data_IF_446461950456
#
_entry.id   IF_446461950456
#
_cell.length_a   1.000
_cell.length_b   1.000
_cell.length_c   1.000
_cell.angle_alpha   90.00
_cell.angle_beta   90.00
_cell.angle_gamma   90.00
#
_symmetry.space_group_name_H-M   'P 1'
#
loop_
_entity.id
_entity.type
_entity.pdbx_description
1 polymer ?
#
# COMPACT_ATOMS: atom_id res chain seq x y z
N UNK A 1 38.35 -15.69 2.65
CA UNK A 1 37.97 -13.87 1.61
C UNK A 1 36.44 -13.57 2.88
N UNK A 2 37.27 -12.20 3.25
CA UNK A 2 36.14 -11.54 3.96
C UNK A 2 34.31 -11.53 3.11
N UNK A 3 33.71 -11.67 4.40
CA UNK A 3 32.40 -11.51 3.61
C UNK A 3 31.72 -10.28 3.26
N UNK A 4 31.39 -9.76 2.01
CA UNK A 4 30.77 -8.63 1.63
C UNK A 4 30.09 -7.88 2.60
N UNK A 5 30.23 -6.48 2.13
CA UNK A 5 29.58 -5.76 3.27
C UNK A 5 27.94 -5.60 2.61
N UNK A 6 26.95 -5.34 3.90
CA UNK A 6 25.60 -4.76 3.47
C UNK A 6 25.86 -3.67 2.10
N UNK A 7 26.42 -2.90 2.05
CA UNK A 7 26.17 -1.47 0.75
C UNK A 7 27.14 -2.42 -0.23
N UNK A 8 27.70 -2.83 -0.50
CA UNK A 8 29.02 -3.73 -1.19
C UNK A 8 27.49 -4.34 -2.02
N UNK A 9 26.45 -5.98 -0.95
CA UNK A 9 25.54 -6.43 -1.69
C UNK A 9 24.63 -5.36 -2.36
N UNK A 10 23.92 -4.31 -1.16
CA UNK A 10 23.05 -3.27 -2.01
C UNK A 10 23.46 -2.85 -3.15
N UNK A 11 24.55 -2.54 -3.58
CA UNK A 11 25.52 -1.79 -4.41
C UNK A 11 25.07 -2.83 -5.78
N UNK A 12 25.84 -4.31 -5.64
CA UNK A 12 26.00 -5.19 -6.00
C UNK A 12 23.96 -5.51 -6.80
N UNK A 13 23.37 -5.19 -5.84
CA UNK A 13 22.05 -5.51 -5.86
C UNK A 13 21.10 -4.47 -7.29
N UNK A 14 21.34 -3.47 -7.09
CA UNK A 14 21.46 -2.09 -7.39
C UNK A 14 21.71 -2.51 -9.39
N UNK A 15 23.43 -2.51 -9.33
CA UNK A 15 23.63 -3.10 -10.58
C UNK A 15 22.94 -3.99 -11.33
N UNK A 16 23.13 -5.54 -10.33
CA UNK A 16 22.09 -6.53 -11.08
C UNK A 16 20.60 -5.60 -11.83
N UNK A 17 19.97 -4.88 -10.95
CA UNK A 17 18.64 -4.81 -11.34
C UNK A 17 18.78 -3.77 -12.45
N UNK A 18 19.44 -2.91 -12.40
CA UNK A 18 20.27 -1.90 -13.77
C UNK A 18 20.50 -2.68 -14.82
N UNK A 19 21.35 -3.28 -15.05
CA UNK A 19 22.38 -3.95 -16.00
C UNK A 19 22.39 -5.69 -15.99
N UNK A 20 21.41 -6.46 -15.37
CA UNK A 20 21.33 -7.86 -15.33
C UNK A 20 20.03 -8.26 -16.19
N UNK A 21 20.34 -9.55 -16.14
CA UNK A 21 19.47 -10.50 -17.63
C UNK A 21 17.55 -10.16 -17.02
N UNK A 22 17.66 -9.67 -15.58
CA UNK A 22 16.36 -9.50 -15.10
C UNK A 22 15.60 -8.24 -15.69
N UNK A 23 14.28 -8.55 -16.24
CA UNK A 23 13.38 -7.64 -16.42
C UNK A 23 12.47 -7.30 -15.71
N UNK A 24 11.90 -5.83 -15.29
CA UNK A 24 10.88 -5.88 -14.37
C UNK A 24 9.55 -6.05 -15.01
N UNK A 25 9.27 -6.71 -16.53
CA UNK A 25 8.10 -6.37 -17.18
C UNK A 25 8.45 -7.85 -17.53
N UNK A 26 8.96 -9.04 -16.60
CA UNK A 26 8.50 -10.30 -16.44
C UNK A 26 8.40 -10.63 -14.97
N UNK A 27 7.97 -10.04 -14.40
CA UNK A 27 7.55 -10.34 -12.86
C UNK A 27 6.13 -10.77 -13.39
N UNK A 28 5.84 -11.79 -12.55
CA UNK A 28 5.20 -12.54 -12.02
C UNK A 28 4.91 -12.67 -10.44
N UNK A 29 3.36 -11.91 -10.23
CA UNK A 29 3.49 -12.80 -8.77
C UNK A 29 2.45 -13.90 -8.43
N UNK A 30 2.40 -14.72 -7.65
CA UNK A 30 1.80 -15.96 -7.59
C UNK A 30 1.84 -15.56 -5.67
N UNK A 31 0.49 -14.50 -5.90
CA UNK A 31 0.69 -13.97 -4.25
C UNK A 31 -0.80 -15.20 -3.57
N UNK A 32 -0.21 -15.62 -2.23
CA UNK A 32 -1.74 -16.30 -1.74
C UNK A 32 -2.44 -14.71 -0.82
N UNK A 33 -3.73 -14.73 -0.66
CA UNK A 33 -4.77 -13.70 -0.15
C UNK A 33 -5.63 -14.63 0.95
N UNK A 34 -5.96 -14.13 2.07
CA UNK A 34 -7.22 -14.75 2.80
C UNK A 34 -8.01 -13.23 3.65
N UNK A 35 -9.04 -13.30 4.31
CA UNK A 35 -9.82 -12.63 5.02
C UNK A 35 -10.47 -13.44 6.46
N UNK A 36 -10.35 -13.50 7.05
CA UNK A 36 -11.55 -13.70 8.45
C UNK A 36 -12.39 -11.98 8.98
N UNK A 37 -13.73 -12.83 8.82
CA UNK A 37 -14.66 -12.00 9.25
C UNK A 37 -15.39 -12.44 9.83
N UNK A 38 -16.28 -11.75 10.93
CA UNK A 38 -17.20 -11.96 11.94
C UNK A 38 -18.49 -11.18 11.25
N UNK A 39 -19.20 -11.63 10.90
CA UNK A 39 -20.41 -11.41 10.30
C UNK A 39 -21.65 -10.21 10.80
N UNK A 40 -21.49 -10.64 12.40
CA UNK A 40 -22.33 -9.61 13.24
C UNK A 40 -21.38 -8.39 13.19
N UNK A 41 -20.23 -8.42 12.97
CA UNK A 41 -19.44 -7.11 12.84
C UNK A 41 -18.89 -6.99 14.30
N UNK A 42 -18.53 -7.83 15.43
CA UNK A 42 -17.89 -8.11 16.78
C UNK A 42 -16.68 -7.86 16.41
N UNK A 43 -16.03 -7.32 17.24
CA UNK A 43 -14.67 -7.19 17.46
C UNK A 43 -13.91 -8.09 18.72
N UNK A 44 -12.64 -8.71 18.61
CA UNK A 44 -12.33 -9.94 18.83
C UNK A 44 -11.02 -9.92 18.25
N UNK A 45 -9.72 -10.23 19.28
CA UNK A 45 -8.37 -11.04 19.34
C UNK A 45 -9.18 -12.11 18.16
N UNK A 46 -9.69 -13.39 18.67
CA UNK A 46 -9.54 -14.37 17.61
C UNK A 46 -9.45 -14.20 16.28
N UNK A 47 -10.24 -13.13 15.86
CA UNK A 47 -10.45 -12.88 14.34
C UNK A 47 -8.83 -13.03 13.95
N UNK A 48 -7.89 -11.73 14.33
CA UNK A 48 -6.64 -11.95 14.01
C UNK A 48 -5.74 -12.57 14.26
N UNK A 49 -6.18 -13.71 15.49
CA UNK A 49 -5.24 -14.85 15.60
C UNK A 49 -5.83 -15.90 14.28
N UNK A 50 -7.02 -15.93 14.07
CA UNK A 50 -7.49 -16.98 12.32
C UNK A 50 -6.75 -16.15 11.06
N UNK A 51 -6.76 -14.89 11.13
CA UNK A 51 -6.18 -14.56 10.39
C UNK A 51 -5.18 -14.56 9.32
N UNK A 52 -3.96 -14.36 11.02
CA UNK A 52 -3.20 -14.90 11.02
C UNK A 52 -2.37 -16.63 10.65
N UNK A 53 -3.23 -17.56 11.35
CA UNK A 53 -3.46 -19.28 11.19
C UNK A 53 -4.16 -19.13 9.53
N UNK A 54 -4.59 -18.33 9.11
CA UNK A 54 -5.12 -18.20 7.35
C UNK A 54 -3.89 -18.05 6.69
N UNK A 55 -2.78 -17.41 7.15
CA UNK A 55 -1.75 -16.67 6.33
C UNK A 55 -0.57 -17.93 6.64
N UNK A 56 -0.41 -18.22 7.50
CA UNK A 56 0.64 -19.65 7.72
C UNK A 56 -0.07 -20.08 7.10
N UNK A 57 -1.25 -20.95 6.75
CA UNK A 57 -1.21 -22.62 5.84
C UNK A 57 -1.45 -22.15 4.44
N UNK A 58 -1.28 -20.90 4.10
CA UNK A 58 -0.76 -20.01 2.57
C UNK A 58 0.72 -20.42 2.60
N UNK A 59 1.34 -20.47 3.52
CA UNK A 59 2.83 -20.45 3.40
C UNK A 59 3.51 -20.94 2.30
N UNK A 60 2.49 -22.13 1.86
CA UNK A 60 3.30 -23.19 0.33
C UNK A 60 2.85 -22.48 -0.79
N UNK A 61 2.57 -20.72 -0.77
CA UNK A 61 1.94 -20.17 -1.92
C UNK A 61 3.02 -18.89 -2.11
N UNK A 62 3.80 -18.84 -0.71
CA UNK A 62 5.05 -17.72 -0.68
C UNK A 62 6.19 -18.11 -0.81
N UNK A 63 7.07 -17.53 -1.74
CA UNK A 63 8.77 -17.65 -1.70
C UNK A 63 9.28 -17.06 -0.70
N UNK A 64 10.12 -18.31 -0.32
CA UNK A 64 11.07 -18.54 0.58
C UNK A 64 12.20 -17.43 -0.24
N UNK A 65 12.72 -16.55 -0.22
CA UNK A 65 14.00 -15.75 -0.29
C UNK A 65 15.31 -16.72 -0.24
N UNK A 66 16.78 -15.92 -0.75
CA UNK A 66 18.07 -16.74 -0.83
C UNK A 66 18.34 -17.72 0.59
N UNK A 67 17.49 -16.91 1.62
CA UNK A 67 17.36 -17.68 3.12
C UNK A 67 16.54 -18.67 3.87
N UNK A 68 15.78 -18.88 4.48
CA UNK A 68 14.76 -19.36 4.51
C UNK A 68 14.60 -18.63 5.44
N UNK A 69 14.68 -17.86 6.20
CA UNK A 69 14.25 -17.05 6.83
C UNK A 69 13.61 -15.82 6.81
N UNK A 70 13.82 -15.15 5.50
CA UNK A 70 13.55 -14.14 4.55
C UNK A 70 12.28 -14.81 3.83
N UNK A 71 11.28 -14.14 3.56
CA UNK A 71 10.14 -13.68 2.93
C UNK A 71 10.22 -12.90 1.93
N UNK A 72 9.50 -12.83 1.09
CA UNK A 72 9.09 -11.83 -0.14
C UNK A 72 8.68 -10.48 0.28
N UNK A 73 7.44 -11.19 1.33
CA UNK A 73 7.16 -9.92 2.53
C UNK A 73 5.50 -10.52 2.53
N UNK A 74 4.69 -10.35 4.02
CA UNK A 74 3.86 -10.62 4.09
C UNK A 74 3.00 -9.77 4.64
N UNK A 75 1.55 -9.40 5.07
CA UNK A 75 1.09 -8.62 5.70
C UNK A 75 -0.56 -8.48 6.29
N UNK A 76 -0.72 -8.11 7.05
CA UNK A 76 -2.27 -8.34 7.32
C UNK A 76 -2.70 -7.10 7.67
N UNK A 77 -4.10 -6.13 7.45
CA UNK A 77 -4.20 -5.10 7.19
C UNK A 77 -5.99 -6.04 8.76
N UNK A 78 -6.20 -4.88 9.55
CA UNK A 78 -6.81 -4.75 10.76
C UNK A 78 -7.52 -3.50 10.54
N UNK A 79 -9.21 -3.63 11.73
CA UNK A 79 -9.65 -2.21 11.93
C UNK A 79 -8.82 -1.76 12.62
N UNK A 80 -9.04 -0.60 13.14
CA UNK A 80 -8.19 -0.06 14.51
C UNK A 80 -8.89 -0.27 15.43
N UNK A 81 -7.67 -1.17 16.03
CA UNK A 81 -7.83 -1.65 17.23
C UNK A 81 -7.86 -0.92 18.27
N UNK A 82 -9.04 0.15 18.32
CA UNK A 82 -9.58 1.20 19.63
C UNK A 82 -8.76 0.84 20.84
N UNK A 83 -9.29 0.57 21.60
CA UNK A 83 -9.31 -0.44 22.91
C UNK A 83 -7.42 -0.43 23.09
N UNK A 84 -6.94 -1.17 22.92
CA UNK A 84 -5.49 -1.66 22.39
C UNK A 84 -4.85 -0.51 22.09
N UNK A 85 -5.08 0.65 21.29
CA UNK A 85 -4.58 1.63 20.85
C UNK A 85 -4.39 2.48 21.83
N UNK A 86 -5.53 3.01 22.46
CA UNK A 86 -5.97 3.64 23.61
C UNK A 86 -4.96 3.75 25.34
N UNK A 87 -4.88 2.04 25.40
CA UNK A 87 -4.23 1.99 26.33
C UNK A 87 -2.38 2.00 26.22
N UNK A 88 -2.05 2.14 24.97
CA UNK A 88 -0.72 1.99 24.85
C UNK A 88 -0.86 3.01 24.51
N UNK A 89 -1.22 4.83 23.66
CA UNK A 89 -1.34 5.82 23.96
C UNK A 89 -0.96 6.43 25.24
N UNK A 90 -1.99 6.10 26.39
CA UNK A 90 -2.23 6.75 27.27
C UNK A 90 -1.16 6.50 28.35
N UNK A 91 -0.43 5.12 27.78
CA UNK A 91 0.76 5.29 29.03
C UNK A 91 1.75 6.06 28.48
N UNK A 92 1.97 6.53 27.66
CA UNK A 92 2.80 7.96 26.36
C UNK A 92 2.29 8.95 27.09
N UNK A 93 1.19 9.31 27.16
CA UNK A 93 1.11 10.50 27.37
C UNK A 93 0.43 11.52 26.02
N UNK A 94 -0.19 10.45 25.31
CA UNK A 94 -1.29 10.61 24.01
C UNK A 94 -2.69 10.58 23.99
N UNK A 95 -3.78 11.35 24.07
CA UNK A 95 -4.95 11.58 24.40
C UNK A 95 -5.18 11.26 23.29
N UNK A 96 -6.50 10.01 23.18
CA UNK A 96 -6.92 9.49 21.76
C UNK A 96 -8.18 10.20 21.71
N UNK A 97 -8.99 11.01 20.98
CA UNK A 97 -10.20 11.35 20.50
C UNK A 97 -11.33 10.27 20.63
N UNK A 98 -12.34 10.22 20.67
CA UNK A 98 -13.35 9.09 20.22
C UNK A 98 -13.14 8.07 18.68
N UNK A 99 -13.15 6.99 18.80
CA UNK A 99 -13.04 6.17 17.47
C UNK A 99 -14.04 7.00 16.30
N UNK A 100 -12.69 6.74 15.26
CA UNK A 100 -13.52 7.57 13.79
C UNK A 100 -12.81 9.30 14.23
N UNK A 101 -12.62 9.71 15.06
CA UNK A 101 -12.54 10.91 15.22
C UNK A 101 -10.59 11.29 15.38
N UNK A 102 -10.15 10.03 15.21
CA UNK A 102 -8.63 10.07 15.18
C UNK A 102 -8.44 9.07 13.84
N UNK A 103 -7.24 9.18 13.84
CA UNK A 103 -5.90 8.01 12.90
C UNK A 103 -4.65 7.85 13.32
N UNK A 104 -4.86 6.40 13.39
CA UNK A 104 -3.82 6.02 13.02
C UNK A 104 -2.71 5.97 11.79
N UNK A 105 -1.55 6.17 11.68
CA UNK A 105 -0.77 5.76 10.07
C UNK A 105 0.53 5.06 10.59
N UNK A 106 0.77 4.12 10.03
CA UNK A 106 2.00 2.73 10.09
C UNK A 106 2.91 3.61 8.87
N UNK A 107 4.22 3.84 9.73
CA UNK A 107 4.97 4.58 8.36
C UNK A 107 6.02 4.00 8.67
N UNK A 108 7.22 3.50 7.65
CA UNK A 108 8.39 3.19 7.82
C UNK A 108 9.00 4.19 7.16
N UNK A 109 10.58 4.46 8.49
CA UNK A 109 10.98 5.58 8.13
C UNK A 109 12.34 5.60 8.04
N UNK A 110 13.61 5.99 7.48
CA UNK A 110 14.41 5.77 7.19
C UNK A 110 15.45 5.82 8.93
N UNK A 111 16.35 4.51 8.40
CA UNK A 111 17.81 4.35 9.40
C UNK A 111 18.05 5.36 10.19
N UNK A 112 18.36 6.19 9.27
CA UNK A 112 19.26 7.40 9.52
C UNK A 112 18.45 8.28 10.63
N UNK A 113 18.91 8.98 11.60
CA UNK A 113 18.38 9.28 12.38
C UNK A 113 17.94 10.88 11.44
N UNK A 114 19.00 11.48 11.07
CA UNK A 114 18.36 13.12 10.32
C UNK A 114 17.78 12.68 9.14
N UNK A 115 17.93 11.97 8.21
CA UNK A 115 16.45 11.84 7.16
C UNK A 115 14.96 11.13 8.34
N UNK A 116 15.40 10.18 9.14
CA UNK A 116 13.95 10.14 9.51
C UNK A 116 13.21 11.30 10.57
N UNK A 117 14.05 12.57 11.18
CA UNK A 117 13.93 13.29 11.48
C UNK A 117 13.35 14.30 10.28
N UNK A 118 13.89 14.53 9.19
CA UNK A 118 13.17 15.58 8.36
C UNK A 118 11.64 14.59 7.55
N UNK A 119 11.68 13.35 7.56
CA UNK A 119 10.47 12.96 7.53
C UNK A 119 9.35 13.06 8.68
N UNK A 120 9.28 12.96 9.57
CA UNK A 120 8.46 13.48 10.86
C UNK A 120 8.41 15.05 10.87
N UNK A 121 9.30 15.75 10.49
CA UNK A 121 9.00 17.34 10.43
C UNK A 121 7.91 17.65 9.09
N UNK A 122 7.94 16.25 7.93
CA UNK A 122 7.43 16.69 6.75
C UNK A 122 6.09 16.31 7.22
N UNK A 123 5.86 15.39 7.79
CA UNK A 123 4.64 14.46 8.05
C UNK A 123 3.44 15.57 8.96
N UNK A 124 4.39 16.06 9.95
CA UNK A 124 3.98 17.43 10.85
C UNK A 124 3.29 18.50 10.16
N UNK A 125 4.12 18.85 9.81
CA UNK A 125 4.57 20.02 8.66
C UNK A 125 2.75 20.09 7.98
N UNK A 126 2.74 18.68 7.26
CA UNK A 126 1.08 18.26 6.25
C UNK A 126 0.32 18.41 6.96
N UNK A 127 0.31 17.90 7.65
CA UNK A 127 -0.89 17.26 9.18
C UNK A 127 -1.68 18.96 9.73
N UNK A 128 -0.39 19.97 10.00
CA UNK A 128 -1.15 21.01 10.55
C UNK A 128 -1.85 22.06 9.18
N UNK A 129 -0.84 21.91 7.44
CA UNK A 129 -1.45 22.36 6.69
C UNK A 129 -2.93 22.27 6.23
N UNK A 130 -2.90 20.87 5.95
CA UNK A 130 -4.08 20.48 5.98
C UNK A 130 -5.70 20.57 7.25
N UNK A 131 -5.10 21.13 7.92
CA UNK A 131 -5.88 21.82 8.92
C UNK A 131 -6.36 20.73 9.95
N UNK A 132 -5.62 19.61 10.26
CA UNK A 132 -5.63 18.45 11.26
C UNK A 132 -4.71 18.88 12.18
N UNK A 133 -5.19 17.82 13.15
CA UNK A 133 -4.49 17.93 14.70
C UNK A 133 -3.13 16.63 14.97
N UNK A 134 -1.97 17.17 14.64
CA UNK A 134 -1.33 15.94 14.93
C UNK A 134 -1.08 15.98 16.30
N UNK A 135 -1.34 13.93 17.47
CA UNK A 135 -1.92 13.73 18.53
C UNK A 135 -0.30 13.54 19.16
N UNK A 136 0.40 13.14 18.41
CA UNK A 136 1.66 12.20 18.41
C UNK A 136 2.17 11.19 17.84
N UNK A 137 3.08 10.45 18.10
CA UNK A 137 4.09 9.89 17.85
C UNK A 137 4.59 8.76 19.00
N UNK A 138 4.30 7.44 18.03
CA UNK A 138 4.57 5.78 19.04
C UNK A 138 5.43 4.93 17.88
N UNK A 139 7.05 4.72 18.72
CA UNK A 139 7.22 3.33 18.32
C UNK A 139 6.67 2.10 18.25
N UNK A 140 6.92 1.92 17.17
CA UNK A 140 6.03 0.07 17.00
C UNK A 140 6.85 -0.59 17.40
N UNK A 141 6.52 -1.71 18.55
CA UNK A 141 7.44 -1.92 19.28
C UNK A 141 7.37 -3.81 17.67
N UNK A 142 8.87 -4.32 17.98
CA UNK A 142 9.11 -5.06 16.90
C UNK A 142 10.41 -5.98 17.87
N UNK A 143 10.53 -7.29 17.10
CA UNK A 143 11.38 -8.47 17.62
C UNK A 143 12.03 -8.69 16.43
N UNK A 144 13.31 -7.45 16.42
CA UNK A 144 14.09 -8.16 14.87
C UNK A 144 14.43 -9.27 15.53
N UNK A 145 14.82 -10.10 16.22
CA UNK A 145 15.24 -11.44 16.29
C UNK A 145 14.27 -12.35 14.95
N UNK A 146 13.51 -12.04 15.31
CA UNK A 146 12.20 -13.11 14.40
C UNK A 146 12.25 -12.76 13.27
N UNK A 147 12.84 -11.99 12.37
CA UNK A 147 12.90 -11.67 10.94
C UNK A 147 14.38 -12.13 10.73
N UNK A 148 14.01 -12.77 9.28
CA UNK A 148 15.63 -13.21 8.71
C UNK A 148 16.64 -11.88 8.68
N UNK A 149 18.12 -12.46 8.61
CA UNK A 149 19.01 -11.49 8.20
C UNK A 149 19.24 -10.42 7.41
N UNK A 150 18.58 -10.90 6.38
CA UNK A 150 18.38 -9.74 4.95
C UNK A 150 17.07 -8.52 5.37
N UNK A 151 16.11 -9.37 5.74
CA UNK A 151 14.98 -8.11 6.48
C UNK A 151 15.44 -7.22 7.32
N UNK A 152 16.15 -8.29 8.42
CA UNK A 152 17.26 -7.15 9.91
C UNK A 152 17.75 -6.20 9.41
N UNK A 153 18.73 -6.29 8.32
CA UNK A 153 19.58 -5.33 7.62
C UNK A 153 18.97 -4.19 6.68
N UNK A 154 17.69 -4.46 6.22
CA UNK A 154 16.87 -3.63 5.45
C UNK A 154 15.81 -2.77 6.68
N UNK A 155 15.07 -3.09 7.75
CA UNK A 155 14.49 -3.10 8.30
C UNK A 155 14.17 -1.55 9.06
N UNK A 156 13.36 -0.82 8.82
CA UNK A 156 13.17 0.67 8.78
C UNK A 156 12.55 0.84 10.03
N UNK A 157 12.76 2.13 10.14
CA UNK A 157 12.00 2.66 11.92
C UNK A 157 10.24 2.31 11.66
N UNK A 158 9.52 1.85 12.55
CA UNK A 158 8.47 1.83 12.82
C UNK A 158 8.05 2.23 13.22
N UNK A 159 7.03 3.37 13.14
CA UNK A 159 6.34 4.48 13.39
C UNK A 159 4.88 4.71 13.34
N UNK A 160 3.90 4.43 14.25
CA UNK A 160 2.64 4.87 14.26
C UNK A 160 2.61 6.70 14.68
N UNK A 161 1.77 7.45 13.95
CA UNK A 161 1.39 8.46 13.85
C UNK A 161 0.18 8.61 14.07
N UNK A 162 -0.45 9.80 15.03
CA UNK A 162 -1.73 9.84 15.78
C UNK A 162 -2.32 11.24 15.40
N UNK A 163 -3.42 11.24 14.44
CA UNK A 163 -4.07 12.56 13.89
C UNK A 163 -5.26 13.07 14.37
N UNK A 164 -5.47 13.76 14.84
CA UNK A 164 -7.16 13.92 15.18
C UNK A 164 -7.53 14.72 14.43
N UNK A 165 -9.11 14.58 13.84
CA UNK A 165 -9.38 14.79 13.30
C UNK A 165 -10.25 16.61 14.01
N UNK A 166 -10.20 17.42 13.22
CA UNK A 166 -10.30 19.18 13.49
C UNK A 166 -11.72 18.92 13.98
N UNK A 167 -12.37 20.08 14.37
CA UNK A 167 -13.50 20.31 14.65
C UNK A 167 -14.90 20.37 13.54
N UNK A 168 -14.26 21.21 12.26
CA UNK A 168 -14.78 21.36 10.77
C UNK A 168 -15.01 19.76 10.16
N UNK A 169 -14.12 18.99 10.88
CA UNK A 169 -14.72 17.49 10.19
C UNK A 169 -15.82 17.57 10.37
N UNK A 170 -17.09 17.07 9.24
CA UNK A 170 -18.18 16.53 9.42
C UNK A 170 -18.58 15.50 10.02
N UNK A 171 -17.80 14.50 9.15
CA UNK A 171 -17.82 12.91 9.84
C UNK A 171 -16.94 11.94 9.71
N UNK A 172 -16.44 10.81 10.08
CA UNK A 172 -15.30 9.84 9.44
C UNK A 172 -15.17 10.02 8.47
N UNK A 173 -15.99 9.73 7.39
CA UNK A 173 -15.98 9.66 6.04
C UNK A 173 -15.18 10.73 5.00
N UNK A 174 -15.27 11.97 5.96
CA UNK A 174 -14.92 13.14 5.34
C UNK A 174 -13.39 13.42 5.99
N UNK A 175 -13.36 12.55 7.23
CA UNK A 175 -11.85 12.72 7.74
C UNK A 175 -11.32 11.69 6.82
N UNK A 176 -11.74 10.87 6.38
CA UNK A 176 -10.58 9.75 5.67
C UNK A 176 -10.46 10.39 3.96
N UNK A 177 -11.12 10.95 3.23
CA UNK A 177 -11.18 11.78 2.68
C UNK A 177 -9.94 13.03 2.56
N UNK A 178 -9.81 13.25 3.81
CA UNK A 178 -8.58 14.52 4.38
C UNK A 178 -7.72 13.39 4.39
N UNK A 179 -7.51 12.49 5.08
CA UNK A 179 -6.12 11.63 5.53
C UNK A 179 -5.28 10.95 4.06
N UNK A 180 -6.12 10.82 2.73
CA UNK A 180 -5.80 10.60 2.05
C UNK A 180 -5.18 11.82 1.25
N UNK A 181 -5.80 12.78 1.34
CA UNK A 181 -5.18 13.72 0.85
C UNK A 181 -3.83 14.13 1.67
N UNK A 182 -3.84 13.92 3.25
CA UNK A 182 -2.61 14.11 4.01
C UNK A 182 -1.51 13.42 3.22
N UNK A 183 -2.16 11.97 3.36
CA UNK A 183 -0.98 10.57 2.38
C UNK A 183 -0.26 11.53 1.57
N UNK A 184 -1.20 11.46 0.37
CA UNK A 184 -0.54 12.59 -0.74
C UNK A 184 0.22 13.00 -0.99
N UNK A 185 0.08 14.07 -0.13
CA UNK A 185 0.85 15.02 0.08
C UNK A 185 2.12 14.57 0.35
N UNK A 186 2.06 13.69 1.75
CA UNK A 186 3.59 13.62 2.47
C UNK A 186 4.32 12.66 1.79
N UNK A 187 3.32 11.58 0.59
CA UNK A 187 3.98 11.23 -0.10
C UNK A 187 4.85 11.69 -1.26
N UNK A 188 4.46 12.61 -1.52
CA UNK A 188 4.54 13.48 -3.14
C UNK A 188 6.28 14.54 -2.39
N UNK A 189 5.86 14.92 -0.90
CA UNK A 189 6.67 15.93 -0.46
C UNK A 189 8.07 14.76 -0.36
N UNK A 190 7.69 13.53 0.38
CA UNK A 190 8.85 13.03 0.96
C UNK A 190 9.83 12.76 -0.50
N UNK A 191 9.06 12.38 -1.34
CA UNK A 191 9.84 12.01 -2.51
C UNK A 191 10.28 12.83 -3.11
N UNK A 192 9.92 13.92 -3.06
CA UNK A 192 10.54 15.30 -3.88
C UNK A 192 12.00 16.11 -3.51
N UNK A 193 12.02 15.64 -1.66
CA UNK A 193 12.79 15.84 -0.68
C UNK A 193 14.41 14.66 -1.30
N UNK A 194 14.17 14.26 -2.10
CA UNK A 194 14.93 12.66 -2.06
C UNK A 194 15.06 11.83 -0.72
N UNK A 195 13.83 11.75 -0.08
CA UNK A 195 13.58 11.22 1.24
C UNK A 195 13.07 9.80 0.76
N UNK A 196 12.49 9.67 -0.76
CA UNK A 196 11.72 8.62 -1.00
C UNK A 196 12.41 7.50 -2.08
N UNK A 197 11.95 6.33 -2.04
CA UNK A 197 12.96 5.05 -2.67
C UNK A 197 12.72 3.66 -2.05
N UNK A 198 13.90 2.62 -2.83
CA UNK A 198 13.99 1.50 -1.85
C UNK A 198 14.61 1.82 -0.68
N UNK A 199 14.10 1.45 0.61
CA UNK A 199 14.37 0.83 2.03
C UNK A 199 14.26 2.89 2.94
N UNK A 200 13.52 3.38 1.74
CA UNK A 200 13.09 4.85 2.39
C UNK A 200 11.68 5.04 3.03
N UNK A 201 11.41 6.91 3.27
CA UNK A 201 10.25 6.29 3.92
C UNK A 201 9.07 6.28 3.06
N UNK A 202 7.98 5.39 3.86
CA UNK A 202 6.92 5.40 3.16
C UNK A 202 5.15 5.00 4.13
N UNK A 203 4.44 5.23 3.31
CA UNK A 203 3.05 5.38 4.54
C UNK A 203 2.44 4.00 4.25
N UNK A 204 2.36 2.87 5.31
CA UNK A 204 1.91 1.54 5.33
C UNK A 204 0.41 1.75 5.16
N UNK A 205 -0.25 2.96 5.99
CA UNK A 205 -1.73 3.17 6.11
C UNK A 205 -2.05 4.06 6.50
N UNK A 206 -2.70 5.51 6.50
CA UNK A 206 -3.27 6.27 7.43
C UNK A 206 -4.35 6.66 7.46
N UNK A 207 -5.40 5.67 8.27
CA UNK A 207 -6.87 5.81 8.55
C UNK A 207 -7.31 5.84 9.82
N UNK A 208 -8.41 6.19 9.75
CA UNK A 208 -8.91 6.11 10.57
C UNK A 208 -10.19 4.96 10.89
N UNK A 209 -9.79 3.80 10.36
CA UNK A 209 -11.00 2.46 9.99
C UNK A 209 -9.39 1.47 10.02
N UNK A 210 -8.87 1.24 9.39
CA UNK A 210 -7.71 0.11 9.21
C UNK A 210 -6.50 0.81 9.67
N UNK A 211 -5.38 -0.43 9.72
CA UNK A 211 -4.75 -0.03 10.15
C UNK A 211 -3.52 -1.52 9.42
N UNK A 212 -2.63 -1.23 9.22
CA UNK A 212 -1.63 -2.22 8.22
C UNK A 212 -0.35 -2.64 8.98
N UNK A 213 -0.26 -3.96 9.36
CA UNK A 213 0.96 -4.41 9.96
C UNK A 213 1.87 -5.09 8.23
N UNK A 214 2.67 -4.96 8.14
CA UNK A 214 3.36 -5.47 6.76
C UNK A 214 5.16 -5.37 7.29
N UNK A 215 5.47 -6.41 6.05
CA UNK A 215 7.18 -6.67 6.40
C UNK A 215 7.64 -7.44 5.74
N UNK A 216 9.06 -7.88 5.54
CA UNK A 216 9.51 -8.84 4.77
C UNK A 216 10.06 -9.87 5.96
N UNK A 217 8.60 -10.69 6.00
CA UNK A 217 8.31 -11.74 6.69
C UNK A 217 7.90 -13.00 6.61
N UNK A 218 7.69 -14.06 6.42
CA UNK A 218 7.07 -15.17 7.04
C UNK A 218 5.56 -15.41 7.49
N UNK A 219 5.05 -15.94 6.91
CA UNK A 219 3.72 -16.24 7.71
C UNK A 219 3.80 -16.55 9.58
N UNK A 220 4.56 -17.51 9.82
CA UNK A 220 4.77 -17.98 11.28
C UNK A 220 5.50 -16.76 12.06
N UNK A 221 6.32 -16.04 11.03
CA UNK A 221 6.90 -14.68 12.43
C UNK A 221 6.60 -13.71 12.76
N UNK A 222 5.14 -13.62 11.76
CA UNK A 222 4.28 -12.39 11.89
C UNK A 222 3.74 -11.82 12.99
N UNK A 223 3.01 -12.88 14.19
CA UNK A 223 2.70 -12.63 15.42
C UNK A 223 3.82 -12.43 16.41
N UNK A 224 5.15 -13.35 15.94
CA UNK A 224 6.43 -13.00 17.10
C UNK A 224 7.01 -11.44 16.63
N UNK A 225 6.95 -11.50 15.93
CA UNK A 225 7.90 -10.30 15.00
C UNK A 225 7.08 -8.31 15.66
N UNK A 226 5.47 -8.56 15.68
CA UNK A 226 4.80 -7.62 16.17
C UNK A 226 4.32 -8.09 17.27
N UNK A 227 4.48 -7.87 18.56
CA UNK A 227 4.08 -7.94 19.81
C UNK A 227 2.61 -7.62 19.65
N UNK A 228 2.32 -5.88 19.36
CA UNK A 228 0.95 -5.35 19.21
C UNK A 228 0.01 -6.38 18.78
N UNK A 229 0.33 -7.33 17.75
CA UNK A 229 -0.98 -8.29 17.64
C UNK A 229 -0.76 -9.59 18.35
N UNK A 230 -0.19 -10.11 19.13
CA UNK A 230 -0.48 -10.69 20.28
C UNK A 230 -0.93 -10.17 21.28
N UNK A 231 -1.66 -8.97 21.64
CA UNK A 231 -2.37 -8.47 22.61
C UNK A 231 -3.64 -8.67 22.57
N UNK A 232 -4.15 -9.01 23.94
CA UNK A 232 -5.98 -9.62 23.50
C UNK A 232 -6.64 -8.66 23.83
N UNK A 233 -6.33 -7.35 23.87
CA UNK A 233 -7.13 -6.09 23.02
C UNK A 233 -6.95 -5.62 22.26
N UNK A 234 -6.15 -6.15 21.43
CA UNK A 234 -6.11 -5.60 19.84
C UNK A 234 -7.14 -6.71 19.26
N UNK A 235 -8.15 -6.06 18.88
CA UNK A 235 -9.51 -6.75 18.58
C UNK A 235 -9.82 -6.11 17.27
N UNK A 236 -10.28 -7.09 16.04
CA UNK A 236 -10.69 -6.83 14.63
C UNK A 236 -12.12 -7.51 14.91
N UNK A 237 -13.25 -6.76 13.71
CA UNK A 237 -14.33 -7.49 13.19
C UNK A 237 -13.76 -8.29 11.69
N UNK A 238 -12.95 -7.91 11.46
CA UNK A 238 -11.99 -8.52 10.05
C UNK A 238 -10.82 -7.85 9.59
N UNK A 239 -9.93 -9.29 9.43
CA UNK A 239 -9.02 -9.25 9.07
C UNK A 239 -8.75 -9.72 8.09
N UNK A 240 -7.82 -8.62 7.48
CA UNK A 240 -7.46 -8.93 5.52
C UNK A 240 -5.73 -9.47 5.72
N UNK A 241 -5.46 -10.40 5.00
CA UNK A 241 -3.54 -11.10 4.90
C UNK A 241 -3.54 -11.44 3.64
N UNK A 242 -1.54 -11.12 3.03
CA UNK A 242 -1.63 -11.37 2.36
C UNK A 242 -0.23 -11.88 2.36
N UNK A 243 0.08 -12.82 1.73
CA UNK A 243 1.52 -13.55 1.49
C UNK A 243 2.39 -13.37 -0.02
N UNK A 244 3.27 -12.75 -0.42
CA UNK A 244 3.69 -12.44 -1.62
C UNK A 244 4.86 -13.42 -2.06
N UNK A 245 4.53 -14.04 -3.03
CA UNK A 245 5.72 -14.39 -4.03
C UNK A 245 6.52 -13.57 -4.83
N UNK A 246 7.57 -12.89 -5.32
CA UNK A 246 8.19 -12.29 -6.24
C UNK A 246 9.04 -13.00 -6.84
N UNK A 247 9.37 -12.98 -8.28
CA UNK A 247 10.29 -12.98 -8.84
C UNK A 247 11.73 -12.42 -8.80
N UNK A 248 11.80 -10.80 -7.72
CA UNK A 248 12.31 -10.61 -7.67
C UNK A 248 14.02 -10.65 -6.54
N UNK A 249 14.85 -10.70 -6.84
CA UNK A 249 15.96 -11.24 -5.97
C UNK A 249 16.11 -10.50 -4.52
N UNK A 250 15.86 -9.22 -4.37
CA UNK A 250 16.12 -8.26 -3.86
C UNK A 250 15.26 -7.83 -2.72
N UNK A 251 14.80 -8.03 -1.36
CA UNK A 251 13.65 -8.33 -0.73
C UNK A 251 13.46 -6.67 -0.39
N UNK A 252 12.68 -5.54 -0.15
CA UNK A 252 12.30 -4.56 0.54
C UNK A 252 11.27 -4.23 0.93
N UNK A 253 11.29 -3.77 2.54
CA UNK A 253 10.00 -3.45 3.40
C UNK A 253 8.73 -3.11 2.46
N UNK A 254 9.20 -1.49 1.67
CA UNK A 254 7.51 -1.39 1.25
C UNK A 254 7.27 -2.07 -0.10
N UNK A 255 7.80 -3.11 -0.16
CA UNK A 255 7.30 -3.93 -1.53
C UNK A 255 6.40 -5.14 -0.37
N UNK A 256 6.35 -5.51 0.44
CA UNK A 256 5.30 -5.99 0.91
C UNK A 256 4.20 -5.30 0.94
N UNK A 257 3.03 -6.75 0.84
CA UNK A 257 2.22 -6.24 0.68
C UNK A 257 0.82 -6.83 1.19
N UNK A 258 -0.05 -5.70 1.80
CA UNK A 258 -1.18 -6.51 2.67
C UNK A 258 -2.37 -5.78 2.22
N UNK A 259 -3.63 -6.24 1.63
CA UNK A 259 -4.83 -5.76 0.93
C UNK A 259 -5.52 -4.74 1.55
N UNK A 260 -5.38 -3.80 1.30
CA UNK A 260 -5.89 -2.31 1.83
C UNK A 260 -7.99 -2.74 0.98
N UNK A 261 -8.68 -2.67 2.29
CA UNK A 261 -10.08 -2.48 1.83
C UNK A 261 -10.30 -1.63 0.93
N UNK A 262 -11.12 -1.43 -0.29
CA UNK A 262 -11.32 -1.28 -1.41
C UNK A 262 -11.66 0.74 -1.02
N UNK A 263 -10.87 1.27 -1.02
CA UNK A 263 -10.67 2.46 -1.59
C UNK A 263 -9.37 2.74 -2.58
N UNK A 264 -8.76 1.40 -3.41
CA UNK A 264 -8.62 1.47 -4.25
C UNK A 264 -8.68 -0.08 -5.45
N UNK A 265 -9.02 0.02 -6.58
CA UNK A 265 -9.11 -0.96 -7.57
C UNK A 265 -7.46 -1.08 -7.23
N UNK A 266 -7.93 -2.78 -7.38
CA UNK A 266 -6.10 -3.23 -7.52
C UNK A 266 -6.19 -3.53 -9.04
N UNK A 267 -4.79 -2.35 -9.19
CA UNK A 267 -4.40 -2.63 -10.56
C UNK A 267 -3.45 -3.30 -10.89
N UNK A 268 -3.96 -4.64 -10.86
CA UNK A 268 -3.12 -5.59 -11.43
C UNK A 268 -2.44 -5.34 -12.86
N UNK A 269 -1.37 -5.79 -13.24
CA UNK A 269 -1.23 -5.92 -14.57
C UNK A 269 0.45 -4.45 -15.01
N UNK A 270 1.22 -4.61 -15.14
CA UNK A 270 2.33 -3.25 -15.92
C UNK A 270 1.58 -3.55 -17.55
N UNK A 271 0.95 -4.45 -18.15
CA UNK A 271 0.92 -4.56 -18.93
C UNK A 271 -0.33 -3.59 -19.40
N UNK A 272 -0.98 -2.91 -18.54
CA UNK A 272 -1.73 -1.75 -18.56
C UNK A 272 -1.22 -0.10 -18.25
N UNK A 273 0.22 0.05 -18.42
CA UNK A 273 0.80 1.14 -18.23
C UNK A 273 1.30 2.03 -19.25
N UNK A 274 1.48 0.63 -20.41
CA UNK A 274 1.72 1.00 -22.06
C UNK A 274 0.68 1.59 -22.74
N UNK A 275 -0.69 0.81 -21.90
CA UNK A 275 -1.70 1.31 -22.93
C UNK A 275 -2.10 2.06 -22.17
N UNK A 276 -2.11 2.87 -20.84
CA UNK A 276 -2.62 3.92 -20.26
C UNK A 276 -1.85 5.17 -20.48
N UNK A 277 -0.47 4.70 -21.21
CA UNK A 277 0.08 5.79 -21.86
C UNK A 277 -0.11 6.58 -22.87
N UNK A 278 -0.83 5.57 -23.55
CA UNK A 278 -1.50 5.72 -25.44
C UNK A 278 -3.02 6.67 -24.82
N UNK A 279 -3.16 6.16 -23.92
CA UNK A 279 -4.81 6.46 -23.67
C UNK A 279 -4.90 7.74 -23.03
N UNK A 280 -3.88 8.13 -22.34
CA UNK A 280 -3.90 9.63 -21.76
C UNK A 280 -3.30 10.34 -22.64
N UNK A 281 -2.79 9.90 -23.65
CA UNK A 281 -2.11 10.60 -24.82
C UNK A 281 -4.11 11.41 -25.61
N UNK A 282 -4.97 10.15 -25.14
CA UNK A 282 -6.08 10.24 -26.24
C UNK A 282 -7.34 10.50 -25.31
N UNK A 283 -7.15 10.82 -24.27
CA UNK A 283 -8.43 10.97 -23.18
C UNK A 283 -8.33 12.20 -22.50
N UNK A 284 -8.93 13.04 -23.09
CA UNK A 284 -9.60 14.69 -22.03
C UNK A 284 -10.73 14.16 -21.76
N UNK A 285 -11.15 14.32 -20.31
CA UNK A 285 -12.34 14.57 -19.33
C UNK A 285 -12.98 13.57 -18.66
N UNK A 286 -12.68 13.11 -17.04
CA UNK A 286 -13.95 13.28 -16.60
C UNK A 286 -13.78 13.60 -15.50
N UNK A 287 -14.48 15.41 -14.84
CA UNK A 287 -14.28 15.90 -13.23
C UNK A 287 -14.68 15.36 -12.39
N UNK A 288 -14.58 15.29 -11.07
CA UNK A 288 -14.87 15.19 -9.91
C UNK A 288 -15.07 16.53 -9.14
N UNK A 289 -15.74 17.79 -9.91
CA UNK A 289 -15.34 18.76 -9.80
C UNK A 289 -15.74 19.68 -8.20
N UNK A 290 -16.08 19.32 -7.18
CA UNK A 290 -16.33 20.25 -6.00
C UNK A 290 -15.33 19.77 -5.06
N UNK A 291 -14.99 18.97 -4.79
CA UNK A 291 -13.63 18.36 -3.99
C UNK A 291 -12.23 18.91 -4.60
N UNK A 292 -12.18 19.22 -5.81
CA UNK A 292 -11.15 19.82 -5.78
C UNK A 292 -10.41 21.27 -6.25
N UNK A 293 -11.54 22.25 -6.21
CA UNK A 293 -11.27 23.10 -6.40
C UNK A 293 -10.45 24.33 -6.00
N UNK A 294 -9.93 23.59 -4.70
CA UNK A 294 -8.85 24.53 -3.57
C UNK A 294 -7.51 23.99 -3.79
N UNK A 295 -7.62 22.60 -4.59
CA UNK A 295 -6.49 21.90 -4.80
C UNK A 295 -5.77 21.67 -6.23
N UNK A 296 -6.51 22.21 -7.30
CA UNK A 296 -6.05 22.63 -8.24
C UNK A 296 -5.44 23.62 -8.75
N UNK A 297 -5.29 24.52 -8.29
CA UNK A 297 -4.04 25.74 -8.30
C UNK A 297 -2.93 25.34 -7.67
N UNK A 298 -2.58 24.66 -6.57
CA UNK A 298 -1.03 24.07 -5.97
C UNK A 298 -1.03 22.96 -6.84
N UNK A 299 -1.60 22.55 -7.90
CA UNK A 299 -1.19 21.07 -8.48
C UNK A 299 -0.78 21.56 -10.17
N UNK A 300 -1.52 22.89 -10.48
CA UNK A 300 -1.37 23.45 -11.48
C UNK A 300 0.04 24.27 -11.72
N UNK A 301 0.05 25.18 -10.68
CA UNK A 301 1.12 26.10 -10.60
C UNK A 301 2.72 25.36 -10.66
N UNK A 302 3.30 24.33 -10.31
CA UNK A 302 4.14 23.47 -10.92
C UNK A 302 4.41 22.85 -11.86
N UNK A 303 3.58 23.28 -12.95
CA UNK A 303 4.08 22.71 -14.24
C UNK A 303 4.71 23.85 -15.67
N UNK A 304 5.02 24.99 -15.03
CA UNK A 304 6.01 25.68 -15.91
C UNK A 304 7.38 25.62 -15.21
N UNK A 305 8.29 24.62 -15.44
CA UNK A 305 9.55 24.62 -15.20
C UNK A 305 10.33 23.61 -16.18
N UNK A 306 9.71 23.87 -17.71
CA UNK A 306 10.47 23.27 -18.78
C UNK A 306 9.96 24.22 -19.94
N UNK A 307 10.34 25.10 -20.85
CA UNK A 307 10.57 25.63 -21.97
C UNK A 307 11.63 25.54 -22.46
N UNK A 308 12.27 24.61 -23.50
CA UNK A 308 13.03 24.75 -24.60
C UNK A 308 13.44 23.75 -25.40
N UNK A 309 13.03 23.16 -26.80
CA UNK A 309 13.91 22.89 -27.92
C UNK A 309 13.08 22.51 -28.66
N UNK A 310 12.20 23.15 -29.75
CA UNK A 310 12.19 23.16 -31.12
C UNK A 310 11.15 22.23 -31.72
N UNK A 311 10.13 22.48 -32.63
CA UNK A 311 10.43 23.06 -33.79
C UNK A 311 10.09 22.75 -34.87
N UNK A 312 8.53 22.32 -35.09
CA UNK A 312 8.28 22.57 -36.49
C UNK A 312 6.63 22.65 -36.96
N UNK A 313 5.71 23.85 -36.91
CA UNK A 313 4.22 23.74 -37.21
C UNK A 313 4.62 23.80 -39.02
N UNK A 314 3.86 23.22 -39.52
CA UNK A 314 3.17 22.97 -40.56
C UNK A 314 1.51 22.09 -40.86
N UNK A 315 0.59 23.14 -40.54
CA UNK A 315 -0.34 23.41 -41.71
C UNK A 315 -1.21 22.12 -42.43
N UNK A 316 -1.81 21.67 -42.84
CA UNK A 316 -3.55 22.51 -42.73
C UNK A 316 -4.50 21.48 -43.00
N UNK A 317 -5.90 21.65 -42.68
CA UNK A 317 -7.04 20.68 -43.32
C UNK A 317 -8.05 20.25 -42.67
N UNK A 318 -9.19 21.01 -42.57
CA UNK A 318 -10.64 20.83 -41.94
C UNK A 318 -11.52 19.78 -43.33
N UNK A 319 -12.20 19.16 -42.56
CA UNK A 319 -13.28 18.74 -43.29
C UNK A 319 -14.37 17.54 -42.02
N UNK A 320 -15.57 17.80 -42.59
CA UNK A 320 -16.72 18.00 -41.83
C UNK A 320 -17.61 16.57 -41.31
N UNK A 321 -18.46 16.46 -41.20
CA UNK A 321 -19.01 15.55 -39.97
C UNK A 321 -19.89 14.99 -40.87
N UNK A 322 -20.00 13.61 -40.82
CA UNK A 322 -21.28 12.99 -40.79
C UNK A 322 -21.33 11.17 -41.03
N UNK A 323 -21.83 10.48 -39.44
CA UNK A 323 -23.24 10.30 -39.60
C UNK A 323 -22.73 9.06 -38.30
N UNK A 324 -24.35 9.30 -37.51
CA UNK A 324 -24.59 8.60 -36.33
C UNK A 324 -25.99 7.82 -36.40
N UNK A 325 -25.61 6.61 -35.80
CA UNK A 325 -27.09 6.27 -35.12
C UNK A 325 -27.19 4.86 -35.84
N UNK A 326 -27.81 3.86 -35.85
CA UNK A 326 -28.92 3.31 -34.63
C UNK A 326 -28.56 2.22 -34.13
N UNK A 327 -28.40 2.06 -32.87
CA UNK A 327 -29.70 1.73 -31.62
C UNK A 327 -29.57 0.29 -31.46
N UNK A 328 -29.84 0.21 -29.97
CA UNK A 328 -29.92 -1.82 -29.61
C UNK A 328 -30.81 -1.84 -29.40
N UNK A 329 -31.63 -2.98 -28.85
CA UNK A 329 -32.65 -3.97 -28.28
C UNK A 329 -33.35 -4.52 -29.15
N UNK A 330 -33.87 -5.39 -29.59
CA UNK A 330 -33.96 -7.06 -28.07
C UNK A 330 -34.80 -7.78 -29.08
N UNK A 331 -34.38 -9.06 -28.12
CA UNK A 331 -34.43 -9.98 -27.08
C UNK A 331 -35.34 -11.33 -27.76
N UNK A 332 -34.57 -12.32 -26.37
CA UNK A 332 -35.61 -13.66 -26.66
C UNK A 332 -35.41 -14.76 -27.20
N UNK A 333 -34.69 -15.81 -26.73
CA UNK A 333 -35.57 -17.33 -26.82
C UNK A 333 -35.17 -18.09 -28.12
N UNK A 334 -34.58 -19.23 -28.00
CA UNK A 334 -34.77 -20.74 -26.68
C UNK A 334 -34.03 -21.75 -27.54
N UNK A 335 -34.00 -23.04 -27.32
CA UNK A 335 -32.97 -23.91 -26.52
C UNK A 335 -32.62 -25.37 -27.28
N UNK A 336 -31.74 -26.00 -26.70
CA UNK A 336 -31.03 -26.96 -27.14
C UNK A 336 -30.14 -27.29 -28.21
N UNK A 337 -29.31 -27.85 -28.25
CA UNK A 337 -28.93 -29.04 -26.84
C UNK A 337 -27.27 -30.07 -27.22
N UNK A 338 -26.64 -29.96 -26.95
CA UNK A 338 -25.06 -31.31 -27.09
C UNK A 338 -25.12 -31.75 -25.81
N UNK A 339 -24.79 -33.25 -26.08
CA UNK A 339 -24.27 -33.91 -24.68
C UNK A 339 -22.82 -34.60 -24.43
N UNK A 340 -22.76 -34.99 -23.54
CA UNK A 340 -21.13 -34.99 -22.67
C UNK A 340 -20.91 -36.80 -23.76
N UNK A 341 -19.86 -37.38 -23.30
CA UNK A 341 -18.83 -37.97 -23.54
C UNK A 341 -19.02 -39.32 -23.66
N UNK A 342 -18.30 -40.48 -24.68
CA UNK A 342 -17.93 -42.10 -24.19
C UNK A 342 -16.72 -42.53 -24.81
N UNK A 343 -16.16 -43.44 -23.61
CA UNK A 343 -15.14 -44.04 -23.49
C UNK A 343 -14.53 -45.31 -24.82
N UNK A 344 -13.54 -45.65 -25.02
CA UNK A 344 -13.16 -47.06 -25.60
C UNK A 344 -12.73 -47.44 -26.49
N UNK A 345 -11.46 -46.95 -27.54
CA UNK A 345 -10.75 -48.30 -28.02
C UNK A 345 -9.26 -48.34 -27.44
N UNK A 346 -8.95 -49.38 -27.28
CA UNK A 346 -7.60 -49.92 -28.06
C UNK A 346 -7.55 -51.17 -28.66
N UNK A 347 -6.35 -51.32 -29.66
CA UNK A 347 -5.52 -51.92 -28.90
C UNK A 347 -4.20 -51.52 -28.78
#
# INVERSE_FOLDING_TARGET
MANPTLEEKLHAAREAAAHGLYSPAHEHDACGMGFVADIQGRKSHLVIQQAIQALENLSHRGACGCDPLTGDGAGITIQVPDKFLRRVCGERGIALPPAGRYAVGMLFLPRDEARAQRCVDIVERIVAEEGQTLLGWREVPVVPGECGPLARESLPRLRHVFVGAAAQVADQEAFERKLYVVRRRIEDTCMRAGLGGDNNFYVCSLSSRTLVYKGLLIAYQFARFFPDLGEADCESAIALVHSRFSTNTFPCWNRAHAPEPLHRAQRGDQHAARQRELDARASTAVPLRHVWQRHRETLAHHRRGRQRLGGLRQRAGTVDVHRAFVAARGDDDDPRGVAAPRDDERP
#
